data_IF_729247977010
#
_entry.id   IF_729247977010
#
_cell.length_a   1.000
_cell.length_b   1.000
_cell.length_c   1.000
_cell.angle_alpha   90.00
_cell.angle_beta   90.00
_cell.angle_gamma   90.00
#
_symmetry.space_group_name_H-M   'P 1'
#
loop_
_entity.id
_entity.type
_entity.pdbx_description
1 polymer ?
#
# COMPACT_ATOMS: atom_id res chain seq x y z
N UNK A 1 9.02 12.99 3.18
CA UNK A 1 9.40 11.59 2.33
C UNK A 1 10.22 11.07 1.18
N UNK A 2 10.51 10.53 0.22
CA UNK A 2 10.44 10.50 -1.06
C UNK A 2 10.18 9.21 -2.20
N UNK A 3 9.72 9.31 -3.01
CA UNK A 3 8.90 7.95 -3.93
C UNK A 3 10.21 7.52 -3.80
N UNK A 4 10.60 6.08 -3.71
CA UNK A 4 11.94 5.54 -3.92
C UNK A 4 12.33 5.28 -5.40
N UNK A 5 13.42 5.25 -6.12
CA UNK A 5 13.75 5.22 -7.33
C UNK A 5 14.79 3.85 -7.30
N UNK A 6 13.96 2.89 -8.60
CA UNK A 6 14.47 1.47 -8.51
C UNK A 6 13.48 0.77 -9.02
N UNK A 7 13.84 -0.61 -9.42
CA UNK A 7 12.54 -1.50 -9.81
C UNK A 7 12.04 -2.45 -8.46
N UNK A 8 11.06 -1.92 -8.60
CA UNK A 8 10.07 -3.22 -7.31
C UNK A 8 9.10 -4.16 -7.90
N UNK A 9 8.55 -5.24 -6.70
CA UNK A 9 7.44 -5.93 -7.42
C UNK A 9 6.30 -5.18 -7.13
N UNK A 10 5.23 -6.00 -7.54
CA UNK A 10 4.19 -5.83 -7.77
C UNK A 10 3.24 -6.75 -6.59
N UNK A 11 3.08 -6.82 -5.78
CA UNK A 11 3.11 -8.45 -4.69
C UNK A 11 1.41 -8.58 -5.07
N UNK A 12 0.63 -7.42 -4.43
CA UNK A 12 -0.60 -7.79 -4.16
C UNK A 12 -1.44 -6.40 -4.58
N UNK A 13 -3.08 -6.57 -4.23
CA UNK A 13 -3.41 -5.60 -4.57
C UNK A 13 -4.22 -5.35 -3.45
N UNK A 14 -5.22 -4.20 -2.95
CA UNK A 14 -6.28 -3.87 -1.90
C UNK A 14 -7.28 -3.07 -2.42
N UNK A 15 -8.01 -2.75 -1.39
CA UNK A 15 -8.85 -1.57 -2.14
C UNK A 15 -10.10 -1.88 -1.04
N UNK A 16 -10.71 -0.41 -0.95
CA UNK A 16 -11.97 -0.19 -0.76
C UNK A 16 -12.98 -0.41 -1.47
N UNK A 17 -13.06 -0.39 -2.81
CA UNK A 17 -13.98 -1.44 -3.91
C UNK A 17 -13.81 -2.70 -4.04
N UNK A 18 -14.62 -3.21 -4.64
CA UNK A 18 -14.62 -4.91 -5.29
C UNK A 18 -12.93 -4.86 -6.35
N UNK A 19 -12.64 -6.32 -6.17
CA UNK A 19 -11.85 -6.41 -7.17
C UNK A 19 -11.96 -6.22 -8.86
N UNK A 20 -11.28 -5.08 -9.09
CA UNK A 20 -11.58 -4.91 -10.24
C UNK A 20 -11.43 -5.58 -11.77
N UNK A 21 -10.78 -7.15 -11.30
CA UNK A 21 -10.24 -8.12 -12.10
C UNK A 21 -8.78 -8.11 -12.30
N UNK A 22 -8.06 -9.25 -12.83
CA UNK A 22 -6.87 -9.13 -12.76
C UNK A 22 -6.46 -10.21 -12.44
N UNK A 23 -5.11 -11.00 -12.04
CA UNK A 23 -4.22 -12.19 -11.81
C UNK A 23 -3.52 -11.70 -10.39
N UNK A 24 -3.29 -10.68 -10.07
CA UNK A 24 -2.74 -10.26 -8.75
C UNK A 24 -3.84 -10.82 -7.43
N UNK A 25 -3.33 -11.12 -6.21
CA UNK A 25 -4.22 -11.68 -5.13
C UNK A 25 -5.14 -10.06 -4.80
N UNK A 26 -5.91 -9.91 -4.06
CA UNK A 26 -6.72 -8.93 -3.86
C UNK A 26 -7.09 -8.91 -2.10
N UNK A 27 -7.07 -7.92 -1.60
CA UNK A 27 -7.38 -7.82 -0.37
C UNK A 27 -8.77 -6.65 -0.49
N UNK A 28 -9.50 -7.09 -0.23
CA UNK A 28 -10.97 -5.78 -0.05
C UNK A 28 -11.04 -5.22 1.34
N UNK A 29 -10.53 -3.77 1.97
CA UNK A 29 -10.30 -3.46 3.28
C UNK A 29 -11.45 -2.93 3.77
N UNK A 30 -11.05 -3.58 5.03
CA UNK A 30 -12.64 -2.49 5.80
C UNK A 30 -11.42 -1.63 6.26
N UNK A 31 -12.72 -0.98 8.09
CA UNK A 31 -12.20 -0.37 8.91
C UNK A 31 -11.36 -0.63 9.89
N UNK A 32 -10.79 -2.04 9.85
CA UNK A 32 -10.02 -2.74 10.72
C UNK A 32 -8.27 -2.74 9.89
N UNK A 33 -8.20 -2.33 8.94
CA UNK A 33 -7.17 -2.68 7.96
C UNK A 33 -6.34 -1.99 8.18
N UNK A 34 -5.05 -2.21 8.80
CA UNK A 34 -3.95 -0.97 8.83
C UNK A 34 -2.30 -1.51 8.06
N UNK A 35 -1.72 -0.83 7.72
CA UNK A 35 -0.38 -0.55 7.48
C UNK A 35 0.23 -0.57 8.50
N UNK A 36 0.89 -1.17 9.51
CA UNK A 36 1.55 -1.31 10.55
C UNK A 36 3.34 -0.14 9.95
N UNK A 37 3.26 0.55 10.34
CA UNK A 37 4.39 1.25 10.22
C UNK A 37 5.50 1.40 12.04
N UNK A 38 4.57 1.06 12.55
CA UNK A 38 5.47 0.90 13.72
C UNK A 38 6.82 0.76 13.75
N UNK A 39 7.53 1.30 13.44
CA UNK A 39 9.10 0.53 13.77
C UNK A 39 9.69 -0.18 14.79
N UNK A 40 8.82 -0.42 16.11
CA UNK A 40 9.07 -1.01 17.28
C UNK A 40 8.59 -2.61 17.31
N UNK A 41 7.47 -2.86 16.08
CA UNK A 41 6.47 -3.85 16.37
C UNK A 41 7.44 -5.02 15.21
N UNK A 42 7.33 -6.28 16.12
CA UNK A 42 7.49 -7.27 14.60
C UNK A 42 6.67 -7.31 13.03
N UNK A 43 5.60 -6.37 13.40
CA UNK A 43 4.74 -6.63 11.87
C UNK A 43 4.77 -5.41 11.49
N UNK A 44 6.27 -4.49 11.73
CA UNK A 44 6.22 -3.51 10.77
C UNK A 44 6.44 -3.91 9.55
N UNK A 45 5.81 -3.21 8.35
CA UNK A 45 5.96 -2.79 6.88
C UNK A 45 5.44 -3.99 6.53
N UNK A 46 3.79 -4.12 6.93
CA UNK A 46 3.13 -5.21 6.77
C UNK A 46 1.60 -4.45 6.78
N UNK A 47 0.62 -5.28 6.14
CA UNK A 47 -1.02 -5.32 6.32
C UNK A 47 -1.79 -6.18 7.09
N UNK A 48 -2.08 -5.56 8.51
CA UNK A 48 -2.83 -6.01 9.44
C UNK A 48 -4.33 -6.08 9.70
N UNK A 49 -4.93 -6.57 10.21
CA UNK A 49 -5.70 -6.51 10.69
C UNK A 49 -6.94 -6.57 12.07
N UNK A 50 -6.76 -5.47 12.44
CA UNK A 50 -6.93 -5.51 14.12
C UNK A 50 -8.43 -4.49 13.97
N UNK A 51 -9.00 -4.58 15.16
CA UNK A 51 -9.66 -3.26 15.41
C UNK A 51 -8.56 -2.26 16.63
N UNK A 52 -8.81 -1.30 16.32
CA UNK A 52 -7.92 -0.09 16.40
C UNK A 52 -7.09 -0.59 18.17
N UNK A 53 -8.04 -0.69 19.49
CA UNK A 53 -7.55 -0.73 20.43
C UNK A 53 -7.36 -2.19 20.82
N UNK A 54 -7.05 -3.22 19.99
CA UNK A 54 -6.64 -4.71 20.08
C UNK A 54 -5.61 -4.90 19.33
N UNK A 55 -5.51 -3.59 18.56
CA UNK A 55 -4.04 -3.70 17.51
C UNK A 55 -2.91 -3.78 18.65
N UNK A 56 -1.37 -4.34 18.34
CA UNK A 56 -0.37 -4.56 18.94
C UNK A 56 0.86 -4.08 18.70
N UNK A 57 0.23 -2.51 17.81
CA UNK A 57 1.48 -1.77 17.01
C UNK A 57 1.12 -0.29 16.79
N UNK A 58 1.54 0.43 17.54
CA UNK A 58 0.89 1.83 17.81
C UNK A 58 0.29 2.54 16.03
N UNK A 59 -0.87 2.82 16.55
CA UNK A 59 -1.99 3.04 15.07
C UNK A 59 -2.12 4.58 15.10
N UNK A 60 -0.74 5.48 15.48
CA UNK A 60 -1.16 6.94 15.74
C UNK A 60 -0.03 6.90 14.00
N UNK A 61 -0.76 8.31 13.26
CA UNK A 61 0.01 8.41 11.95
C UNK A 61 1.56 8.87 12.63
N UNK A 62 2.07 9.25 13.73
CA UNK A 62 2.92 9.67 13.39
C UNK A 62 4.20 8.47 13.76
N UNK A 63 3.85 7.73 14.34
CA UNK A 63 4.33 5.94 14.19
C UNK A 63 4.69 5.74 12.67
N UNK A 64 3.89 6.45 11.76
CA UNK A 64 3.91 6.07 10.22
C UNK A 64 2.84 4.87 10.30
N UNK A 65 2.38 4.59 10.37
CA UNK A 65 0.95 3.37 10.34
C UNK A 65 0.10 4.04 10.05
N UNK A 66 -1.24 3.33 9.53
CA UNK A 66 -2.15 4.37 7.89
C UNK A 66 -3.35 3.19 8.44
N UNK A 67 -4.35 3.58 8.10
CA UNK A 67 -5.50 2.84 8.29
C UNK A 67 -5.78 2.48 6.32
N UNK A 68 -5.68 1.75 6.17
CA UNK A 68 -6.35 1.30 4.91
C UNK A 68 -7.53 1.76 4.03
N UNK A 69 -8.61 1.84 4.95
CA UNK A 69 -10.16 2.20 4.40
C UNK A 69 -10.13 3.97 4.52
N UNK A 70 -9.55 4.29 3.28
CA UNK A 70 -9.77 5.71 2.78
C UNK A 70 -10.05 5.32 1.66
N UNK A 71 -10.63 6.81 0.86
CA UNK A 71 -10.85 7.36 0.14
C UNK A 71 -10.06 6.89 -1.32
N UNK A 72 -8.67 7.39 -0.90
CA UNK A 72 -7.69 7.46 -1.49
C UNK A 72 -6.99 5.70 -1.97
N UNK A 73 -7.70 4.64 -0.94
CA UNK A 73 -7.22 3.65 -1.23
C UNK A 73 -8.51 3.18 -2.02
N UNK A 74 -9.05 3.46 -2.99
CA UNK A 74 -10.13 2.77 -3.59
C UNK A 74 -9.73 1.77 -4.51
N UNK A 75 -8.19 1.53 -4.58
CA UNK A 75 -8.06 0.68 -5.37
C UNK A 75 -6.14 1.03 -5.25
N UNK A 76 -5.33 0.03 -4.86
CA UNK A 76 -3.93 0.38 -4.58
C UNK A 76 -3.10 -1.15 -5.20
N UNK A 77 -1.82 -1.16 -5.28
CA UNK A 77 -0.92 -1.99 -5.51
C UNK A 77 0.06 -2.04 -4.59
N UNK A 78 0.41 -2.63 -3.84
CA UNK A 78 1.63 -3.18 -2.85
C UNK A 78 3.12 -2.76 -3.64
N UNK A 79 4.05 -1.90 -3.64
CA UNK A 79 5.47 -2.10 -4.25
C UNK A 79 6.21 -2.54 -2.93
N UNK A 80 6.43 -3.66 -3.76
CA UNK A 80 7.84 -4.42 -2.96
C UNK A 80 8.98 -3.66 -2.60
N UNK A 81 8.33 -2.80 -2.01
CA UNK A 81 9.75 -1.94 -1.28
C UNK A 81 9.97 -2.43 0.08
N UNK A 82 11.14 -2.18 0.27
CA UNK A 82 11.89 -2.59 1.75
C UNK A 82 11.09 -3.94 1.98
N UNK A 83 11.02 -5.26 1.85
CA UNK A 83 10.76 -6.12 2.10
C UNK A 83 11.01 -6.71 3.04
N UNK A 84 12.36 -6.42 3.49
CA UNK A 84 13.31 -7.24 4.78
C UNK A 84 12.91 -6.94 5.94
N UNK A 85 11.81 -5.30 5.63
CA UNK A 85 11.29 -5.01 6.32
C UNK A 85 12.36 -4.62 7.98
N UNK A 86 13.20 -3.65 7.32
CA UNK A 86 14.44 -2.91 8.27
C UNK A 86 13.66 -1.45 8.86
N UNK A 87 13.46 -1.68 10.08
CA UNK A 87 12.99 -0.46 10.34
C UNK A 87 14.29 0.77 9.82
N UNK A 88 13.31 2.02 9.14
CA UNK A 88 13.98 3.29 9.09
C UNK A 88 13.98 3.19 7.70
N UNK A 89 13.87 2.37 7.15
CA UNK A 89 14.00 2.47 5.34
C UNK A 89 12.39 2.67 4.77
N UNK A 90 11.50 3.31 5.36
CA UNK A 90 9.91 3.42 5.24
C UNK A 90 9.21 2.16 4.87
N UNK A 91 7.95 2.30 4.58
CA UNK A 91 7.22 1.17 4.54
C UNK A 91 5.38 2.40 3.25
N UNK A 92 5.13 1.33 3.73
CA UNK A 92 3.76 1.87 3.17
C UNK A 92 3.85 2.46 1.70
N UNK A 93 4.75 1.94 0.70
CA UNK A 93 4.62 2.66 -1.00
C UNK A 93 3.89 1.56 -1.37
N UNK A 94 2.57 2.03 -1.95
CA UNK A 94 1.88 2.19 -3.07
C UNK A 94 1.81 2.51 -4.44
N UNK A 95 1.16 1.66 -5.32
CA UNK A 95 0.68 2.81 -6.42
C UNK A 95 -0.93 3.24 -5.72
N UNK A 96 -1.89 3.92 -6.07
CA UNK A 96 -3.21 4.02 -5.46
C UNK A 96 -3.78 5.02 -6.60
N UNK A 97 -5.21 5.17 -6.36
CA UNK A 97 -5.92 6.15 -7.01
C UNK A 97 -6.04 7.96 -6.31
N UNK A 98 -5.43 8.75 -6.87
CA UNK A 98 -5.47 10.06 -6.69
C UNK A 98 -6.62 11.08 -6.51
N UNK A 99 -6.77 11.60 -5.39
CA UNK A 99 -7.77 12.45 -5.42
C UNK A 99 -7.37 14.06 -5.87
N UNK A 100 -6.24 13.80 -6.67
CA UNK A 100 -5.72 15.52 -7.20
C UNK A 100 -4.60 16.21 -6.20
N UNK A 101 -4.47 15.69 -4.66
CA UNK A 101 -3.15 15.97 -4.19
C UNK A 101 -1.88 15.30 -4.20
N UNK A 102 -0.61 15.94 -3.86
CA UNK A 102 0.65 15.27 -3.43
C UNK A 102 0.54 14.60 -2.48
N UNK A 103 1.26 12.96 -3.15
CA UNK A 103 1.96 11.96 -2.07
C UNK A 103 2.82 12.42 -1.09
N UNK A 104 2.84 11.28 -0.15
CA UNK A 104 4.00 11.45 0.75
C UNK A 104 5.20 10.24 0.12
N UNK A 105 5.04 9.90 -0.75
CA UNK A 105 5.91 8.62 -1.65
C UNK A 105 5.11 8.37 -2.23
N UNK A 106 4.38 7.25 -2.06
CA UNK A 106 3.55 6.59 -2.90
C UNK A 106 2.90 7.38 -4.09
N UNK A 107 2.78 6.47 -5.44
CA UNK A 107 2.54 7.15 -6.86
C UNK A 107 0.97 6.80 -7.16
N UNK A 108 0.64 8.16 -7.35
CA UNK A 108 -0.96 8.68 -7.13
C UNK A 108 -0.94 8.51 -8.72
N UNK A 109 -2.16 8.05 -9.06
CA UNK A 109 -2.60 7.75 -10.94
C UNK A 109 -4.00 8.35 -10.78
N UNK A 110 -4.71 8.56 -11.82
CA UNK A 110 -6.34 8.03 -12.41
C UNK A 110 -7.06 6.92 -11.88
N UNK A 111 -8.11 6.98 -11.55
CA UNK A 111 -8.38 5.49 -11.01
C UNK A 111 -8.78 4.61 -11.64
N UNK A 112 -9.73 5.28 -12.90
CA UNK A 112 -9.78 4.21 -14.18
C UNK A 112 -8.48 3.93 -14.73
N UNK A 113 -7.67 4.82 -14.76
CA UNK A 113 -5.82 3.96 -15.38
C UNK A 113 -4.82 3.07 -14.48
N UNK A 114 -5.25 2.90 -13.32
CA UNK A 114 -5.05 2.13 -11.96
C UNK A 114 -5.60 0.99 -12.47
N UNK A 115 -7.05 0.62 -12.46
CA UNK A 115 -7.96 -0.38 -12.69
C UNK A 115 -7.81 -0.96 -14.29
N UNK A 116 -7.47 0.19 -15.32
CA UNK A 116 -6.97 -1.00 -16.54
C UNK A 116 -5.04 -1.51 -16.24
N UNK A 117 -4.68 -1.03 -15.54
CA UNK A 117 -3.10 -1.59 -15.07
C UNK A 117 -3.49 -3.11 -14.52
N UNK A 118 -4.64 -2.60 -13.37
CA UNK A 118 -4.51 -3.73 -12.51
C UNK A 118 -4.90 -5.24 -12.85
N UNK A 119 -6.05 -5.16 -13.95
CA UNK A 119 -6.59 -6.12 -14.58
C UNK A 119 -5.42 -6.68 -15.61
N UNK A 120 -4.28 -6.04 -15.96
CA UNK A 120 -3.34 -6.54 -16.99
C UNK A 120 -1.79 -7.28 -15.76
N UNK A 121 -1.82 -6.89 -14.70
CA UNK A 121 -1.27 -7.37 -14.05
C UNK A 121 -1.26 -8.86 -13.49
N UNK A 122 -0.11 -9.34 -13.27
CA UNK A 122 0.14 -10.67 -12.88
C UNK A 122 1.24 -11.22 -11.45
N UNK A 123 1.05 -12.04 -11.14
CA UNK A 123 2.48 -12.63 -9.93
C UNK A 123 3.53 -12.42 -10.66
N UNK A 124 4.33 -11.51 -10.34
CA UNK A 124 5.69 -11.23 -10.74
C UNK A 124 5.75 -10.17 -11.89
N UNK A 125 4.85 -9.50 -11.88
CA UNK A 125 4.99 -8.06 -12.27
C UNK A 125 6.03 -7.15 -11.44
N UNK A 126 6.34 -6.00 -11.86
CA UNK A 126 7.26 -5.39 -11.84
C UNK A 126 6.78 -3.89 -12.02
N UNK A 127 7.38 -2.72 -11.18
CA UNK A 127 7.22 -1.57 -11.41
C UNK A 127 8.46 -0.60 -11.28
N UNK A 128 8.99 0.19 -12.48
CA UNK A 128 10.14 1.12 -11.74
C UNK A 128 9.99 2.00 -12.32
N UNK A 129 10.75 2.77 -10.96
CA UNK A 129 10.99 4.17 -10.68
C UNK A 129 12.20 4.61 -11.26
N UNK A 130 11.59 5.79 -11.93
CA UNK A 130 13.36 6.65 -12.46
C UNK A 130 13.22 8.29 -12.77
N UNK A 131 14.50 8.97 -13.23
CA UNK A 131 14.23 10.44 -13.00
C UNK A 131 13.34 10.65 -14.72
#
# INVERSE_FOLDING_TARGET
MKTPMGVFTLDFAFGTEPNPGGGLPYVQVGPDHWWDGDMKSPTYNTMQVCKKEQCRFNTSLSAGTENLHIPQYRHAVVMGVNKARVPGNGGAFFVHSTDGGPTAGCVAIDDGTLVGIMRWLRPGALIAIAK
#
